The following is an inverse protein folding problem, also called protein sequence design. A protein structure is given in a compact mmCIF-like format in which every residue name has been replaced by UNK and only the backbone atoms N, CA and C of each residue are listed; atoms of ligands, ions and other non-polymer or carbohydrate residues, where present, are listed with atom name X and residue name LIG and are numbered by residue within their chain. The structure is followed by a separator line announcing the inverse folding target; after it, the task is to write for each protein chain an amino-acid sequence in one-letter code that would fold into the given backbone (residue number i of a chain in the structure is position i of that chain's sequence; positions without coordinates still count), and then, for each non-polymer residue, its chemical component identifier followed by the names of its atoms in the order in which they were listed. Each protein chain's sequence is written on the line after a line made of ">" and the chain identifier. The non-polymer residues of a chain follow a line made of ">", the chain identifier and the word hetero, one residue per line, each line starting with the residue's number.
data_IF_246835117315
#
_entry.id   IF_246835117315
#
_cell.length_a   1.000
_cell.length_b   1.000
_cell.length_c   1.000
_cell.angle_alpha   90.00
_cell.angle_beta   90.00
_cell.angle_gamma   90.00
#
_symmetry.space_group_name_H-M   'P 1'
#
loop_
_entity.id
_entity.type
_entity.pdbx_description
1 polymer ?
#
# COMPACT_ATOMS: atom_id res chain seq x y z
N UNK A 1 -11.03 -16.98 62.32
CA UNK A 1 -11.73 -17.83 61.16
C UNK A 1 -11.32 -16.87 60.04
N UNK A 2 -10.66 -16.94 58.75
CA UNK A 2 -10.68 -16.10 57.93
C UNK A 2 -11.63 -15.85 56.98
N UNK A 3 -11.78 -14.49 56.57
CA UNK A 3 -13.10 -14.14 55.94
C UNK A 3 -13.02 -14.47 54.36
N UNK A 4 -13.85 -15.35 53.76
CA UNK A 4 -14.18 -16.04 52.71
C UNK A 4 -15.24 -15.16 51.36
N UNK A 5 -14.53 -15.00 50.72
CA UNK A 5 -15.58 -13.61 50.04
C UNK A 5 -16.49 -14.59 49.21
N UNK A 6 -16.15 -15.33 48.91
CA UNK A 6 -17.04 -16.67 47.64
C UNK A 6 -17.83 -17.54 48.71
N UNK A 7 -17.48 -17.76 50.11
CA UNK A 7 -18.70 -18.20 50.77
C UNK A 7 -19.85 -17.86 50.93
N UNK A 8 -19.44 -16.30 51.43
CA UNK A 8 -20.98 -15.08 51.73
C UNK A 8 -20.90 -14.73 49.97
N UNK A 9 -21.03 -15.17 49.17
CA UNK A 9 -21.69 -14.80 47.64
C UNK A 9 -22.57 -16.18 47.01
N UNK A 10 -21.77 -17.42 47.26
CA UNK A 10 -22.93 -18.73 46.96
C UNK A 10 -24.09 -18.30 47.85
N UNK A 11 -23.95 -17.94 49.11
CA UNK A 11 -25.12 -18.12 50.26
C UNK A 11 -26.16 -16.93 49.97
N UNK A 12 -25.64 -15.82 49.26
CA UNK A 12 -26.36 -14.98 48.80
C UNK A 12 -27.38 -14.87 47.38
N UNK A 13 -26.40 -15.73 46.66
CA UNK A 13 -26.86 -15.89 45.41
C UNK A 13 -27.99 -17.27 45.28
N UNK A 14 -27.91 -17.63 46.70
CA UNK A 14 -29.14 -19.03 46.89
C UNK A 14 -30.00 -18.68 47.84
N UNK A 15 -29.81 -17.56 48.30
CA UNK A 15 -31.24 -16.90 49.31
C UNK A 15 -32.30 -16.26 48.52
N UNK A 16 -31.68 -15.56 47.33
CA UNK A 16 -32.08 -14.14 46.26
C UNK A 16 -32.50 -14.75 45.31
N UNK A 17 -31.99 -16.22 45.05
CA UNK A 17 -32.73 -17.26 43.72
C UNK A 17 -32.15 -16.45 42.37
N UNK A 18 -31.22 -15.81 42.27
CA UNK A 18 -30.26 -14.81 41.51
C UNK A 18 -28.83 -15.13 41.68
N UNK A 19 -28.75 -15.87 40.23
CA UNK A 19 -27.07 -16.10 39.89
C UNK A 19 -26.64 -14.90 39.21
N UNK A 20 -25.36 -14.21 39.69
CA UNK A 20 -25.09 -12.94 38.96
C UNK A 20 -23.79 -13.58 37.74
N UNK A 21 -24.37 -14.17 36.83
CA UNK A 21 -23.10 -14.44 35.68
C UNK A 21 -23.06 -13.20 34.93
N UNK A 22 -22.06 -12.60 35.74
CA UNK A 22 -21.63 -10.97 35.29
C UNK A 22 -19.71 -11.72 34.64
N UNK A 23 -19.58 -11.37 33.09
CA UNK A 23 -18.45 -11.44 32.83
C UNK A 23 -17.79 -10.14 34.11
N UNK A 24 -16.60 -10.62 34.27
CA UNK A 24 -15.44 -10.39 35.30
C UNK A 24 -14.88 -8.91 34.94
N UNK A 25 -14.81 -7.62 35.23
CA UNK A 25 -14.38 -6.37 34.96
C UNK A 25 -12.89 -6.69 34.42
N UNK A 26 -11.88 -7.26 34.72
CA UNK A 26 -10.87 -8.01 34.43
C UNK A 26 -10.54 -8.46 32.61
N UNK A 27 -11.79 -9.44 32.12
CA UNK A 27 -12.35 -10.40 31.59
C UNK A 27 -12.73 -9.24 29.99
N UNK A 28 -13.69 -8.50 30.74
CA UNK A 28 -14.31 -7.04 29.80
C UNK A 28 -12.88 -6.06 29.55
N UNK A 29 -12.30 -5.74 30.47
CA UNK A 29 -10.90 -5.11 30.09
C UNK A 29 -9.59 -6.06 28.97
N UNK A 30 -9.53 -7.17 29.25
CA UNK A 30 -8.95 -7.82 28.15
C UNK A 30 -9.67 -7.56 26.43
N UNK A 31 -11.01 -7.77 26.70
CA UNK A 31 -11.74 -7.57 25.75
C UNK A 31 -11.44 -6.43 24.66
N UNK A 32 -11.63 -5.32 25.94
CA UNK A 32 -11.73 -4.15 25.14
C UNK A 32 -10.53 -3.66 24.74
N UNK A 33 -9.61 -4.23 25.34
CA UNK A 33 -7.69 -4.00 25.48
C UNK A 33 -7.36 -4.47 23.67
N UNK A 34 -8.08 -5.49 23.50
CA UNK A 34 -7.72 -6.22 22.26
C UNK A 34 -8.41 -5.72 21.49
N UNK A 35 -9.56 -5.41 21.35
CA UNK A 35 -10.06 -4.64 20.19
C UNK A 35 -9.43 -3.01 19.98
N UNK A 36 -8.97 -2.50 21.12
CA UNK A 36 -8.32 -1.44 20.69
C UNK A 36 -7.30 -1.59 19.39
N UNK A 37 -6.20 -2.47 20.32
CA UNK A 37 -5.08 -3.03 19.57
C UNK A 37 -5.12 -3.55 18.29
N UNK A 38 -6.67 -4.57 17.82
CA UNK A 38 -6.83 -4.78 16.57
C UNK A 38 -7.21 -3.27 15.90
N UNK A 39 -8.19 -2.56 16.49
CA UNK A 39 -8.74 -1.71 15.48
C UNK A 39 -7.38 -0.60 15.55
N UNK A 40 -6.49 -0.03 15.78
CA UNK A 40 -5.42 0.40 15.76
C UNK A 40 -4.21 -0.45 14.81
N UNK A 41 -4.24 -1.62 14.94
CA UNK A 41 -3.16 -2.25 13.94
C UNK A 41 -3.90 -2.39 12.04
N UNK A 42 -5.18 -2.23 12.61
CA UNK A 42 -6.02 -2.93 11.20
C UNK A 42 -6.06 -0.89 10.55
N UNK A 43 -5.52 -0.16 10.91
CA UNK A 43 -5.62 1.54 10.37
C UNK A 43 -3.84 1.98 10.18
N UNK A 44 -2.62 0.98 10.98
CA UNK A 44 -1.62 1.94 10.96
C UNK A 44 -0.60 0.38 10.20
N UNK A 45 -1.13 -0.97 10.17
CA UNK A 45 -0.28 -1.95 8.93
C UNK A 45 -0.78 -1.50 7.67
N UNK A 46 -1.47 -1.50 7.32
CA UNK A 46 -1.65 -0.91 5.58
C UNK A 46 -0.46 -0.07 5.24
N UNK A 47 -0.58 1.05 6.09
CA UNK A 47 0.08 2.40 6.05
C UNK A 47 1.39 2.14 6.15
N UNK A 48 1.74 1.45 6.75
CA UNK A 48 3.35 1.06 7.10
C UNK A 48 4.21 -0.07 5.78
N UNK A 49 3.15 -0.65 5.59
CA UNK A 49 3.33 -1.88 4.37
C UNK A 49 3.82 -0.74 3.35
N UNK A 50 2.35 -0.13 2.48
CA UNK A 50 2.72 0.53 1.35
C UNK A 50 3.48 1.60 1.56
N UNK A 51 4.00 2.30 2.62
CA UNK A 51 5.16 2.90 2.74
C UNK A 51 6.61 2.42 2.46
N UNK A 52 7.18 1.06 3.20
CA UNK A 52 7.90 0.16 2.85
C UNK A 52 8.13 -0.28 1.59
N UNK A 53 7.54 -0.37 0.93
CA UNK A 53 6.78 -0.98 -0.50
C UNK A 53 7.20 -0.27 -1.71
N UNK A 54 6.92 1.18 -1.45
CA UNK A 54 6.74 2.42 -2.13
C UNK A 54 8.34 2.80 -2.16
N UNK A 55 8.65 3.26 -1.14
CA UNK A 55 9.80 4.14 -1.02
C UNK A 55 11.03 4.03 -1.71
N UNK A 56 11.04 3.05 -2.40
CA UNK A 56 12.02 3.01 -3.20
C UNK A 56 11.97 2.77 -4.53
N UNK A 57 10.78 3.24 -5.21
CA UNK A 57 9.92 3.03 -6.17
C UNK A 57 9.77 4.37 -6.96
N UNK A 58 10.48 4.60 -8.11
CA UNK A 58 10.43 5.31 -9.31
C UNK A 58 9.81 5.26 -10.15
N UNK A 59 9.04 6.54 -10.76
CA UNK A 59 8.66 6.44 -11.83
C UNK A 59 9.19 7.51 -13.20
N UNK A 60 9.80 6.71 -13.97
CA UNK A 60 10.35 7.56 -15.17
C UNK A 60 9.22 7.33 -16.29
N UNK A 61 8.91 8.54 -17.08
CA UNK A 61 7.71 9.23 -17.85
C UNK A 61 8.60 8.81 -19.13
N UNK A 62 8.85 7.76 -20.47
CA UNK A 62 9.11 8.02 -21.72
C UNK A 62 8.16 8.54 -23.06
N UNK A 63 8.66 9.13 -23.64
CA UNK A 63 8.35 9.33 -25.00
C UNK A 63 9.11 8.32 -26.02
N UNK A 64 8.25 7.95 -26.93
CA UNK A 64 8.89 7.53 -28.18
C UNK A 64 9.55 8.93 -29.27
N UNK A 65 10.75 9.08 -29.40
CA UNK A 65 10.69 10.13 -30.86
C UNK A 65 10.35 10.11 -31.58
N UNK A 66 9.49 9.25 -32.37
CA UNK A 66 8.69 8.82 -33.40
C UNK A 66 7.09 9.39 -33.30
N UNK A 67 6.75 9.73 -31.71
CA UNK A 67 5.33 9.95 -31.46
C UNK A 67 4.28 8.73 -31.63
N UNK A 68 4.94 7.75 -31.96
CA UNK A 68 3.88 6.82 -32.53
C UNK A 68 3.73 5.99 -31.11
N UNK A 69 2.70 4.71 -31.44
CA UNK A 69 2.15 3.60 -30.21
C UNK A 69 3.52 2.82 -29.73
N UNK A 70 3.64 2.38 -28.37
CA UNK A 70 4.63 1.49 -27.81
C UNK A 70 3.86 -0.01 -28.07
N UNK A 71 5.42 -0.90 -29.04
CA UNK A 71 5.50 -1.80 -29.39
C UNK A 71 5.32 -2.83 -27.88
N UNK A 72 3.95 -3.82 -28.06
CA UNK A 72 4.12 -4.98 -26.94
C UNK A 72 4.95 -5.84 -26.58
N UNK A 73 5.84 -6.01 -27.75
CA UNK A 73 7.37 -6.44 -27.33
C UNK A 73 8.46 -5.96 -26.36
N UNK A 74 8.56 -4.35 -27.10
CA UNK A 74 9.10 -3.57 -25.91
C UNK A 74 8.51 -3.55 -24.53
N UNK A 75 7.43 -3.56 -24.67
CA UNK A 75 6.77 -3.67 -22.94
C UNK A 75 6.84 -5.03 -21.97
N UNK A 76 7.02 -6.09 -22.67
CA UNK A 76 7.26 -7.35 -21.99
C UNK A 76 8.44 -7.35 -21.87
N UNK A 77 9.35 -7.20 -22.64
CA UNK A 77 10.93 -7.16 -22.23
C UNK A 77 11.56 -6.39 -21.25
N UNK A 78 11.28 -5.08 -21.15
CA UNK A 78 11.32 -4.03 -20.24
C UNK A 78 10.48 -4.71 -19.06
N UNK A 79 9.36 -5.00 -18.72
CA UNK A 79 8.89 -5.48 -17.72
C UNK A 79 9.37 -6.77 -16.95
N UNK A 80 10.35 -7.12 -17.69
CA UNK A 80 10.91 -8.97 -17.27
C UNK A 80 12.39 -8.78 -17.12
N UNK A 81 12.88 -7.29 -16.98
CA UNK A 81 14.11 -6.32 -16.66
C UNK A 81 13.83 -6.77 -14.67
N UNK A 82 14.96 -6.96 -14.60
CA UNK A 82 14.93 -7.04 -12.83
C UNK A 82 15.22 -5.48 -12.17
N UNK A 83 14.44 -5.47 -11.22
CA UNK A 83 14.07 -3.92 -10.84
C UNK A 83 12.89 -3.30 -11.34
N UNK A 84 12.33 -3.67 -12.26
CA UNK A 84 11.28 -3.19 -13.26
C UNK A 84 10.14 -3.66 -12.29
N UNK A 85 8.76 -3.27 -11.90
CA UNK A 85 7.95 -3.64 -11.10
C UNK A 85 6.48 -3.12 -11.94
N UNK A 86 6.78 -1.97 -12.42
CA UNK A 86 5.10 -1.78 -13.80
C UNK A 86 5.44 -1.11 -14.68
N UNK A 87 4.44 -1.45 -15.88
CA UNK A 87 4.54 -0.42 -16.55
C UNK A 87 3.44 -0.08 -17.24
N UNK A 88 3.15 1.15 -17.07
CA UNK A 88 1.67 1.67 -17.51
C UNK A 88 1.71 3.15 -19.09
N UNK A 89 0.93 2.27 -20.40
CA UNK A 89 0.78 3.93 -20.73
C UNK A 89 -0.60 4.53 -20.44
N UNK A 90 -0.04 6.09 -20.66
CA UNK A 90 -1.19 6.63 -20.68
C UNK A 90 -2.24 6.92 -21.91
N UNK A 91 -3.67 7.54 -21.26
CA UNK A 91 -4.75 6.97 -22.28
C UNK A 91 -4.93 7.34 -23.66
N UNK A 92 -3.41 7.81 -24.07
CA UNK A 92 -3.26 8.94 -25.47
C UNK A 92 -1.96 7.21 -26.27
N UNK A 93 -1.83 6.41 -25.30
CA UNK A 93 -1.27 5.40 -25.40
C UNK A 93 0.46 6.34 -26.13
N UNK A 94 0.78 7.43 -26.06
CA UNK A 94 2.16 7.95 -26.52
C UNK A 94 3.10 8.14 -25.38
N UNK A 95 2.68 8.27 -24.17
CA UNK A 95 3.43 8.48 -22.82
C UNK A 95 3.75 6.96 -22.21
N UNK A 96 4.68 6.50 -21.71
CA UNK A 96 4.79 5.30 -20.90
C UNK A 96 5.81 5.12 -19.68
N UNK A 97 5.30 5.41 -19.07
CA UNK A 97 5.17 5.38 -17.25
C UNK A 97 5.90 3.56 -16.49
N UNK A 98 7.68 4.12 -16.38
CA UNK A 98 7.79 2.45 -16.23
C UNK A 98 8.15 2.91 -14.50
N UNK A 99 8.11 2.45 -13.22
CA UNK A 99 7.98 2.28 -12.42
C UNK A 99 9.14 1.21 -12.27
N UNK A 100 10.11 1.34 -11.48
CA UNK A 100 11.24 0.52 -11.03
C UNK A 100 11.95 0.80 -9.56
N UNK A 101 12.20 -0.20 -8.93
CA UNK A 101 13.01 0.07 -7.62
C UNK A 101 14.51 0.80 -8.15
N UNK A 102 14.66 2.14 -7.50
CA UNK A 102 16.01 2.37 -7.97
C UNK A 102 17.27 1.92 -7.02
N UNK A 103 17.00 0.97 -6.03
CA UNK A 103 18.26 0.11 -5.90
C UNK A 103 18.87 -0.93 -7.02
N UNK A 104 17.78 -1.16 -7.48
CA UNK A 104 17.91 -2.61 -8.68
C UNK A 104 18.14 -2.02 -10.08
N UNK A 105 17.10 -1.17 -10.13
CA UNK A 105 17.68 -0.36 -11.67
C UNK A 105 17.60 1.06 -11.57
N UNK A 106 18.19 1.78 -12.79
CA UNK A 106 18.23 2.95 -12.97
C UNK A 106 17.91 3.39 -14.20
N UNK A 107 17.83 4.65 -14.49
CA UNK A 107 16.85 5.03 -15.57
C UNK A 107 17.80 4.56 -16.91
N UNK A 108 19.18 4.97 -16.64
CA UNK A 108 19.98 4.54 -17.78
C UNK A 108 19.78 2.77 -18.33
N UNK A 109 19.80 1.82 -17.21
CA UNK A 109 19.72 0.78 -17.43
C UNK A 109 18.17 0.32 -18.49
N UNK A 110 16.99 1.58 -18.03
CA UNK A 110 15.79 0.87 -18.50
C UNK A 110 16.27 1.84 -20.24
N UNK A 111 16.62 2.52 -20.36
CA UNK A 111 17.21 3.41 -21.38
C UNK A 111 18.11 2.87 -22.47
N UNK A 112 19.01 1.46 -21.55
CA UNK A 112 19.38 0.99 -22.89
C UNK A 112 18.56 -0.77 -22.82
N UNK A 113 18.01 -0.87 -21.86
CA UNK A 113 16.86 -1.65 -22.85
C UNK A 113 15.84 -1.24 -23.65
N UNK A 114 15.16 -0.28 -23.77
CA UNK A 114 14.97 0.50 -25.12
C UNK A 114 16.13 0.41 -26.33
N UNK A 115 16.75 1.18 -26.73
CA UNK A 115 17.89 0.98 -27.20
C UNK A 115 18.50 -0.52 -27.83
N UNK A 116 18.18 -1.69 -27.02
CA UNK A 116 18.67 -2.61 -27.25
C UNK A 116 17.14 -3.69 -28.40
N UNK A 117 16.56 -2.86 -28.38
CA UNK A 117 15.31 -2.73 -29.14
C UNK A 117 15.12 -2.08 -30.45
N UNK A 118 16.06 -1.37 -30.36
CA UNK A 118 16.07 -0.25 -31.58
C UNK A 118 15.04 1.30 -31.53
N UNK A 119 14.41 0.64 -30.19
CA UNK A 119 13.91 2.06 -29.68
C UNK A 119 14.23 3.53 -29.44
N UNK A 120 14.37 5.03 -29.65
CA UNK A 120 14.47 5.86 -29.54
C UNK A 120 13.17 6.35 -28.38
N UNK A 121 13.75 6.68 -26.98
CA UNK A 121 13.05 7.08 -26.46
C UNK A 121 13.82 8.37 -25.79
N UNK A 122 13.13 9.57 -25.43
CA UNK A 122 12.86 10.22 -24.83
C UNK A 122 12.52 10.64 -23.01
N UNK A 123 13.49 10.58 -22.26
CA UNK A 123 12.87 10.80 -20.95
C UNK A 123 12.58 12.28 -20.86
N UNK A 124 11.27 12.29 -20.33
CA UNK A 124 10.21 13.36 -20.09
C UNK A 124 10.59 13.17 -18.66
N UNK A 125 10.12 12.78 -17.89
CA UNK A 125 10.18 13.06 -16.32
C UNK A 125 10.63 11.89 -15.47
N UNK A 126 11.40 12.10 -14.37
CA UNK A 126 11.78 11.07 -13.07
C UNK A 126 11.08 11.40 -12.08
N UNK A 127 10.32 11.01 -11.68
CA UNK A 127 10.26 11.57 -10.30
C UNK A 127 9.98 9.96 -8.86
N UNK A 128 9.57 10.38 -7.64
CA UNK A 128 9.10 9.35 -6.44
C UNK A 128 7.92 8.70 -7.10
N UNK A 129 7.64 7.81 -6.72
CA UNK A 129 6.11 7.12 -7.53
C UNK A 129 5.63 7.40 -6.68
N UNK A 130 5.53 7.51 -5.38
CA UNK A 130 4.49 8.19 -4.05
C UNK A 130 4.34 9.31 -4.24
N UNK A 131 5.36 10.57 -4.54
CA UNK A 131 4.81 11.80 -5.05
C UNK A 131 3.93 12.05 -6.81
N UNK A 132 4.05 11.05 -7.52
CA UNK A 132 4.12 11.07 -9.05
C UNK A 132 1.93 9.85 -8.51
N UNK A 133 2.27 9.42 -7.75
CA UNK A 133 0.17 8.79 -7.17
C UNK A 133 -0.85 9.77 -6.07
N UNK A 134 0.41 10.52 -5.36
CA UNK A 134 -0.58 12.04 -4.35
C UNK A 134 -0.56 13.17 -5.93
N UNK A 135 0.07 13.91 -7.09
CA UNK A 135 -0.02 14.01 -7.90
C UNK A 135 -1.23 13.83 -8.81
N UNK A 136 -1.26 12.54 -9.13
CA UNK A 136 -2.48 12.34 -9.55
C UNK A 136 -3.63 12.06 -9.26
N UNK A 137 -3.81 11.39 -8.09
CA UNK A 137 -4.64 11.91 -6.69
C UNK A 137 -5.70 13.61 -6.67
N UNK A 138 -4.52 14.21 -6.93
CA UNK A 138 -4.85 15.97 -6.75
C UNK A 138 -5.11 15.80 -8.16
N UNK A 139 -4.74 15.86 -9.18
CA UNK A 139 -5.36 16.25 -10.70
C UNK A 139 -6.74 15.85 -10.68
N UNK A 140 -6.90 14.30 -10.52
CA UNK A 140 -8.45 13.51 -10.20
C UNK A 140 -9.73 14.37 -9.47
N UNK A 141 -9.12 14.30 -8.33
CA UNK A 141 -9.79 15.29 -7.63
C UNK A 141 -10.89 16.61 -7.50
N UNK A 142 -9.20 17.87 -8.64
CA UNK A 142 -9.40 18.66 -8.86
C UNK A 142 -10.26 18.50 -10.91
N UNK A 143 -10.43 17.56 -11.09
CA UNK A 143 -10.86 17.12 -12.30
C UNK A 143 -12.47 17.44 -12.06
N UNK A 144 -12.81 16.69 -10.76
CA UNK A 144 -14.66 16.34 -10.57
C UNK A 144 -15.25 17.07 -9.86
N UNK A 145 -14.82 18.39 -9.89
CA UNK A 145 -15.66 20.03 -9.48
C UNK A 145 -16.07 19.96 -10.95
N UNK A 146 -17.48 20.02 -11.30
CA UNK A 146 -18.26 20.77 -12.13
C UNK A 146 -18.56 22.45 -11.78
#
# INVERSE_FOLDING_TARGET
>A
MAYDPKKYREKREKVLGIKKRGIGFGTLAVIVSVLVVAGLGAVTVPQAVSYMATRNLEDAIFKLESGSSWPKTAISELSAMEGVKQIVQDKNGSRLVVTYDHRKAKTDAVMEGFARQGLKVILLNEVNHRRHQATMKDEEEDGETP
#
